data_IF_520140131434
#
_entry.id   IF_520140131434
#
_cell.length_a   1.000
_cell.length_b   1.000
_cell.length_c   1.000
_cell.angle_alpha   90.00
_cell.angle_beta   90.00
_cell.angle_gamma   90.00
#
_symmetry.space_group_name_H-M   'P 1'
#
loop_
_entity.id
_entity.type
_entity.pdbx_description
1 polymer ?
#
# COMPACT_ATOMS: atom_id res chain seq x y z
N UNK A 1 8.37 13.60 -16.44
CA UNK A 1 9.12 12.42 -16.19
C UNK A 1 7.41 11.84 -15.39
N UNK A 2 7.22 10.55 -15.86
CA UNK A 2 6.16 9.95 -15.32
C UNK A 2 6.50 9.39 -14.36
N UNK A 3 6.19 9.55 -13.26
CA UNK A 3 5.77 8.21 -11.55
C UNK A 3 5.54 7.46 -11.49
N UNK A 4 5.77 6.18 -10.79
CA UNK A 4 5.03 5.21 -10.23
C UNK A 4 5.21 5.34 -8.73
N UNK A 5 4.19 5.24 -8.71
CA UNK A 5 3.93 5.13 -6.98
C UNK A 5 3.57 3.90 -6.30
N UNK A 6 4.40 3.58 -5.23
CA UNK A 6 4.34 2.27 -4.63
C UNK A 6 3.39 1.85 -3.63
N UNK A 7 2.73 1.12 -3.60
CA UNK A 7 1.69 1.03 -2.62
C UNK A 7 2.12 -0.48 -1.88
N UNK A 8 1.58 -0.76 -0.85
CA UNK A 8 1.55 -2.36 -0.10
C UNK A 8 0.03 -3.57 -0.71
N UNK A 9 0.44 -4.24 -1.21
CA UNK A 9 -0.35 -5.39 -1.45
C UNK A 9 -0.61 -6.23 -0.12
N UNK A 10 -1.65 -6.69 -0.20
CA UNK A 10 -2.31 -7.59 0.76
C UNK A 10 -1.21 -8.14 2.15
N UNK A 11 -1.06 -7.50 3.17
CA UNK A 11 -0.38 -8.24 3.82
C UNK A 11 -0.37 -8.12 5.40
N UNK A 12 0.09 -8.62 6.35
CA UNK A 12 -0.25 -8.58 7.77
C UNK A 12 0.32 -7.09 8.12
N UNK A 13 -0.39 -6.50 8.99
CA UNK A 13 0.83 -5.11 9.55
C UNK A 13 1.61 -5.18 10.16
N UNK A 14 1.90 -6.66 11.21
CA UNK A 14 2.78 -6.60 11.52
C UNK A 14 4.40 -7.26 10.79
N UNK A 15 4.01 -7.70 9.63
CA UNK A 15 5.25 -8.08 8.45
C UNK A 15 5.21 -6.75 7.92
N UNK A 16 4.61 -5.42 7.27
CA UNK A 16 4.45 -3.76 6.73
C UNK A 16 5.30 -3.46 7.91
N UNK A 17 4.72 -3.79 9.53
CA UNK A 17 5.92 -3.07 10.71
C UNK A 17 7.33 -3.54 10.48
N UNK A 18 7.65 -4.72 10.33
CA UNK A 18 8.92 -5.36 10.21
C UNK A 18 9.51 -4.55 9.09
N UNK A 19 8.84 -4.75 8.03
CA UNK A 19 9.36 -3.73 6.79
C UNK A 19 10.26 -2.49 7.13
N UNK A 20 8.71 -1.56 7.33
CA UNK A 20 9.03 -0.25 7.81
C UNK A 20 10.22 0.02 8.61
N UNK A 21 10.63 -1.02 9.71
CA UNK A 21 11.59 -0.73 10.65
C UNK A 21 12.96 -1.11 9.60
N UNK A 22 13.13 -2.20 8.72
CA UNK A 22 13.79 -2.44 8.01
C UNK A 22 14.45 -1.35 6.90
N UNK A 23 13.73 -0.56 6.93
CA UNK A 23 13.80 0.38 5.76
C UNK A 23 13.78 1.75 6.94
N UNK A 24 14.19 1.72 8.19
CA UNK A 24 15.09 2.80 8.60
C UNK A 24 13.89 3.57 8.68
N UNK A 25 12.32 3.48 8.55
CA UNK A 25 11.09 4.47 9.49
C UNK A 25 10.59 4.45 10.58
N UNK A 26 11.97 3.54 11.26
CA UNK A 26 11.58 3.30 12.99
C UNK A 26 10.88 4.20 13.73
N UNK A 27 11.78 5.01 13.61
CA UNK A 27 11.05 6.51 14.34
C UNK A 27 9.82 7.14 13.60
N UNK A 28 9.23 7.37 12.84
CA UNK A 28 7.69 7.81 12.10
C UNK A 28 6.68 6.38 13.00
N UNK A 29 7.11 5.11 12.77
CA UNK A 29 6.30 4.29 13.63
C UNK A 29 6.26 4.52 14.94
N UNK A 30 7.42 5.14 15.69
CA UNK A 30 7.19 4.93 17.35
C UNK A 30 6.02 6.35 17.56
N UNK A 31 6.22 7.20 16.77
CA UNK A 31 4.82 8.72 16.98
C UNK A 31 3.76 8.03 16.45
N UNK A 32 3.62 7.13 15.41
CA UNK A 32 2.33 7.01 15.09
C UNK A 32 1.99 5.68 15.87
N UNK A 33 2.58 5.07 16.47
CA UNK A 33 1.86 4.27 17.48
C UNK A 33 1.96 4.93 18.99
N UNK A 34 2.27 5.75 19.15
CA UNK A 34 1.92 7.14 20.14
C UNK A 34 0.49 7.95 19.48
N UNK A 35 -0.03 7.48 18.96
CA UNK A 35 -1.13 8.69 18.37
C UNK A 35 -2.40 7.86 17.87
N UNK A 36 -1.99 6.44 17.38
CA UNK A 36 -2.93 5.01 16.97
C UNK A 36 -3.98 4.74 18.28
N UNK A 37 -4.78 5.12 18.83
CA UNK A 37 -5.00 4.65 20.12
C UNK A 37 -6.34 3.80 19.33
N UNK A 38 -6.21 2.97 18.28
CA UNK A 38 -7.16 1.28 18.00
C UNK A 38 -6.59 1.14 16.50
N UNK A 39 -5.39 0.44 16.85
CA UNK A 39 -4.40 0.12 15.98
C UNK A 39 -4.79 -1.60 15.80
N UNK A 40 -6.27 -1.77 16.07
CA UNK A 40 -6.95 -3.08 16.33
C UNK A 40 -8.02 -3.07 14.94
N UNK A 41 -8.47 -1.80 14.19
CA UNK A 41 -8.89 -1.71 13.14
C UNK A 41 -7.78 -2.02 12.29
N UNK A 42 -6.50 -1.90 12.41
CA UNK A 42 -5.31 -1.88 11.28
C UNK A 42 -5.10 -3.43 11.05
N UNK A 43 -5.73 -4.26 12.01
CA UNK A 43 -5.61 -5.92 12.30
C UNK A 43 -6.24 -6.72 11.36
N UNK A 44 -7.15 -6.23 10.60
CA UNK A 44 -7.54 -6.36 9.05
C UNK A 44 -6.87 -6.29 7.81
N UNK A 45 -6.48 -7.72 7.01
CA UNK A 45 -5.89 -7.24 5.97
C UNK A 45 -6.18 -6.00 5.32
N UNK A 46 -4.85 -5.39 5.07
CA UNK A 46 -4.87 -3.91 4.30
C UNK A 46 -4.71 -4.12 2.85
N UNK A 47 -5.95 -4.57 2.10
CA UNK A 47 -5.78 -4.30 0.65
C UNK A 47 -5.57 -2.88 -0.23
N UNK A 48 -4.98 -2.90 -1.04
CA UNK A 48 -5.23 -1.90 -1.17
C UNK A 48 -6.27 -1.28 -2.51
N UNK A 49 -7.14 -1.91 -2.41
CA UNK A 49 -7.82 -1.33 -3.52
C UNK A 49 -8.66 -0.18 -2.91
N UNK A 50 -8.64 -0.11 -1.85
CA UNK A 50 -9.55 1.27 -1.49
C UNK A 50 -8.39 2.95 -2.17
N UNK A 51 -7.24 2.55 -1.69
CA UNK A 51 -5.95 3.30 -1.63
C UNK A 51 -5.66 4.16 -3.41
N UNK A 52 -6.03 2.44 -4.34
CA UNK A 52 -5.99 2.59 -5.85
C UNK A 52 -6.92 3.46 -5.88
N UNK A 53 -7.95 3.22 -5.29
CA UNK A 53 -9.68 4.06 -5.77
C UNK A 53 -9.43 5.92 -5.68
N UNK A 54 -8.92 5.81 -4.40
CA UNK A 54 -8.75 6.95 -3.94
C UNK A 54 -7.82 8.18 -4.69
N UNK A 55 -6.49 7.26 -5.03
CA UNK A 55 -5.60 8.02 -5.53
C UNK A 55 -6.04 8.16 -7.08
N UNK A 56 -6.67 7.31 -7.94
CA UNK A 56 -7.19 7.33 -9.12
C UNK A 56 -8.42 8.44 -9.58
N UNK A 57 -8.81 8.73 -7.91
CA UNK A 57 -9.81 9.81 -8.06
C UNK A 57 -9.16 11.14 -7.72
N UNK A 58 -8.15 11.26 -7.39
CA UNK A 58 -7.32 12.26 -7.13
C UNK A 58 -6.50 12.45 -8.40
N UNK A 59 -6.25 11.85 -9.24
CA UNK A 59 -5.35 11.47 -10.41
C UNK A 59 -6.59 12.68 -11.34
N UNK A 60 -7.44 11.98 -11.56
CA UNK A 60 -8.72 12.73 -12.37
C UNK A 60 -9.02 13.93 -12.28
N UNK A 61 -8.82 14.65 -11.14
CA UNK A 61 -9.55 15.92 -10.46
C UNK A 61 -8.19 16.81 -10.62
N UNK A 62 -6.78 16.31 -10.57
CA UNK A 62 -5.72 16.82 -11.08
C UNK A 62 -5.57 17.48 -12.22
N UNK A 63 -6.41 17.37 -13.12
CA UNK A 63 -6.59 17.70 -14.67
C UNK A 63 -4.77 17.66 -15.00
N UNK A 64 -4.15 17.42 -14.97
CA UNK A 64 -2.29 16.84 -15.46
C UNK A 64 -1.71 15.50 -14.25
N UNK A 65 -1.87 14.44 -14.69
CA UNK A 65 -1.20 13.38 -13.45
C UNK A 65 -0.15 13.29 -13.96
N UNK A 66 1.16 13.46 -13.16
CA UNK A 66 2.05 13.10 -13.41
C UNK A 66 2.67 11.71 -12.48
N UNK A 67 1.33 11.32 -11.90
CA UNK A 67 1.39 9.63 -11.90
C UNK A 67 0.81 8.85 -12.78
N UNK A 68 2.08 8.29 -13.23
CA UNK A 68 1.43 7.03 -14.74
C UNK A 68 1.14 5.85 -14.44
N UNK A 69 1.42 5.35 -12.88
CA UNK A 69 1.07 3.95 -12.20
C UNK A 69 1.57 4.13 -11.62
N UNK A 70 0.54 2.86 -10.85
CA UNK A 70 1.38 2.42 -9.86
C UNK A 70 2.19 0.97 -9.45
N UNK A 71 2.85 0.60 -8.88
CA UNK A 71 3.32 -0.85 -8.69
C UNK A 71 3.44 -0.74 -7.16
N UNK A 72 2.77 -2.54 -7.22
CA UNK A 72 2.45 -3.27 -6.10
C UNK A 72 3.18 -4.55 -4.89
N UNK A 73 3.97 -3.84 -4.15
CA UNK A 73 4.98 -4.46 -3.32
C UNK A 73 4.22 -5.53 -2.40
N UNK A 74 4.31 -7.03 -2.04
CA UNK A 74 3.75 -8.38 -1.72
C UNK A 74 4.37 -8.00 0.09
N UNK A 75 5.32 -7.53 0.17
CA UNK A 75 5.87 -7.25 2.08
C UNK A 75 5.51 -8.69 2.57
N UNK A 76 6.33 -9.84 2.02
CA UNK A 76 6.05 -11.23 2.67
C UNK A 76 4.73 -11.52 2.80
N UNK A 77 4.17 -11.09 1.51
CA UNK A 77 2.61 -12.18 1.91
C UNK A 77 2.08 -12.36 0.18
N UNK A 78 3.63 -12.89 -0.40
CA UNK A 78 3.36 -13.56 -1.59
C UNK A 78 1.96 -14.48 -2.61
N UNK A 79 1.51 -15.19 -1.33
CA UNK A 79 -0.18 -15.91 -1.81
C UNK A 79 -0.55 -15.38 -1.34
N UNK A 80 -1.06 -14.53 -0.44
CA UNK A 80 -2.18 -13.60 -0.52
C UNK A 80 -1.88 -12.36 -1.43
N UNK A 81 -1.22 -11.95 -1.72
CA UNK A 81 -1.02 -11.42 -3.04
C UNK A 81 -1.29 -11.81 -4.21
N UNK A 82 -0.66 -12.84 -4.86
CA UNK A 82 -0.84 -13.43 -5.70
C UNK A 82 -2.61 -13.66 -6.12
N UNK A 83 -3.38 -14.50 -4.68
CA UNK A 83 -4.77 -14.39 -4.72
C UNK A 83 -5.75 -13.32 -4.96
N UNK A 84 -4.85 -12.28 -4.16
CA UNK A 84 -5.70 -10.67 -4.33
C UNK A 84 -5.64 -9.93 -5.75
N UNK A 85 -4.41 -10.29 -6.62
CA UNK A 85 -3.93 -10.07 -7.95
C UNK A 85 -5.01 -10.45 -8.93
N UNK A 86 -4.98 -11.90 -8.30
CA UNK A 86 -5.73 -12.89 -9.73
C UNK A 86 -7.18 -12.18 -9.61
N UNK A 87 -7.59 -11.68 -8.69
CA UNK A 87 -9.60 -11.01 -8.20
C UNK A 87 -9.00 -9.99 -8.47
N UNK A 88 -7.79 -8.96 -8.34
CA UNK A 88 -8.66 -7.44 -8.86
C UNK A 88 -7.82 -7.25 -10.45
N UNK A 89 -8.98 -6.34 -10.99
CA UNK A 89 -9.63 -6.17 -12.24
C UNK A 89 -8.27 -4.73 -12.84
N UNK A 90 -7.74 -4.46 -11.85
CA UNK A 90 -6.91 -3.70 -12.33
C UNK A 90 -5.44 -3.71 -12.65
N UNK A 91 -5.17 -2.90 -13.88
CA UNK A 91 -3.62 -3.31 -14.43
C UNK A 91 -2.67 -2.57 -13.91
N UNK A 92 -2.35 -3.35 -12.76
CA UNK A 92 -1.07 -2.92 -11.89
C UNK A 92 0.18 -3.43 -12.98
N UNK A 93 1.54 -3.19 -13.19
CA UNK A 93 2.43 -3.42 -13.73
C UNK A 93 3.49 -3.56 -12.17
N UNK A 94 3.78 -5.39 -12.05
CA UNK A 94 4.67 -5.64 -11.06
C UNK A 94 5.76 -5.58 -11.81
N UNK A 95 6.67 -5.33 -11.08
CA UNK A 95 8.35 -5.44 -11.65
C UNK A 95 9.25 -5.96 -9.78
#
# INVERSE_FOLDING_TARGET
>A
MPITTGLAGPTRLADLIRYGISCGVGPSLVILQRRALDLRKLMRPITPDELIAELAAGVDQAGAPLIAGVHIFPFGGLSDFLDWRTKATLAVTTE
#
